data_IF_838817546201
#
_entry.id   IF_838817546201
#
_cell.length_a   1.000
_cell.length_b   1.000
_cell.length_c   1.000
_cell.angle_alpha   90.00
_cell.angle_beta   90.00
_cell.angle_gamma   90.00
#
_symmetry.space_group_name_H-M   'P 1'
#
loop_
_entity.id
_entity.type
_entity.pdbx_description
1 polymer ?
#
# COMPACT_ATOMS: atom_id res chain seq x y z
N UNK A 1 -2.82 6.03 -11.30
CA UNK A 1 -1.79 4.50 -10.60
C UNK A 1 -3.11 3.43 -10.69
N UNK A 2 -2.54 2.38 -11.87
CA UNK A 2 -3.66 1.70 -12.33
C UNK A 2 -2.03 0.44 -12.14
N UNK A 3 -2.33 -0.68 -11.45
CA UNK A 3 -1.44 -1.61 -10.83
C UNK A 3 -0.37 -1.13 -10.10
N UNK A 4 -0.36 -0.28 -9.41
CA UNK A 4 0.77 0.46 -9.05
C UNK A 4 1.01 -0.25 -7.33
N UNK A 5 1.82 -0.13 -6.73
CA UNK A 5 2.21 -0.64 -5.15
C UNK A 5 0.77 -0.54 -4.15
N UNK A 6 -0.13 0.47 -4.53
CA UNK A 6 -1.02 0.81 -3.72
C UNK A 6 -1.74 -0.83 -3.55
N UNK A 7 -1.80 -1.55 -4.91
CA UNK A 7 -2.89 -2.52 -4.81
C UNK A 7 -1.82 -3.85 -4.18
N UNK A 8 -0.18 -3.81 -3.90
CA UNK A 8 -0.60 -5.00 -3.52
C UNK A 8 0.87 -4.76 -2.33
N UNK A 9 0.68 -3.51 -1.70
CA UNK A 9 1.33 -3.21 -0.48
C UNK A 9 0.03 -3.50 0.89
N UNK A 10 0.23 -3.35 2.28
CA UNK A 10 -0.31 -2.87 3.14
C UNK A 10 0.42 -1.94 3.74
N UNK A 11 -0.52 -1.02 4.00
CA UNK A 11 -0.26 0.15 4.99
C UNK A 11 -1.32 1.27 5.71
N UNK A 12 -1.19 1.42 6.44
CA UNK A 12 -1.85 2.13 7.24
C UNK A 12 -2.89 2.63 7.46
N UNK A 13 -2.67 3.98 6.44
CA UNK A 13 -3.64 5.31 5.85
C UNK A 13 -2.87 5.76 4.95
N UNK A 14 -3.70 6.31 4.09
CA UNK A 14 -3.73 7.75 3.37
C UNK A 14 -3.16 8.78 3.51
N UNK A 15 -3.94 9.08 4.91
CA UNK A 15 -3.88 10.63 5.50
C UNK A 15 -3.61 10.02 6.97
N UNK A 16 -2.45 11.20 7.79
CA UNK A 16 -2.29 10.79 9.12
C UNK A 16 -2.64 12.23 9.59
N UNK A 17 -3.31 12.39 11.06
CA UNK A 17 -3.28 13.28 11.81
C UNK A 17 -2.43 13.69 12.04
N UNK A 18 -1.86 14.68 12.94
CA UNK A 18 -0.70 15.43 14.23
C UNK A 18 0.56 14.27 13.71
N UNK A 19 0.80 15.01 12.58
CA UNK A 19 2.31 14.29 11.71
C UNK A 19 3.31 15.62 12.03
N UNK A 20 4.08 14.95 12.76
CA UNK A 20 5.77 15.54 12.83
C UNK A 20 6.57 14.62 12.07
N UNK A 21 7.22 15.17 11.02
CA UNK A 21 7.86 14.86 10.14
C UNK A 21 9.29 15.73 9.73
N UNK A 22 9.85 15.01 9.69
CA UNK A 22 11.82 15.55 9.27
C UNK A 22 12.29 15.03 8.28
N UNK A 23 12.78 15.59 7.44
CA UNK A 23 13.62 15.18 6.38
C UNK A 23 15.02 16.01 6.18
N UNK A 24 15.93 14.99 6.43
CA UNK A 24 17.34 15.67 6.66
C UNK A 24 17.89 15.89 5.53
N UNK A 25 18.86 17.14 5.96
CA UNK A 25 20.14 17.50 4.10
C UNK A 25 20.56 16.39 3.34
N UNK A 26 20.25 16.28 2.31
CA UNK A 26 20.95 14.87 1.65
C UNK A 26 22.52 15.27 1.70
N UNK A 27 23.59 14.01 2.17
CA UNK A 27 24.78 14.08 1.98
C UNK A 27 25.30 12.51 1.14
N UNK A 28 26.20 13.26 0.30
CA UNK A 28 26.51 11.60 -0.73
C UNK A 28 25.43 10.96 -2.01
N UNK A 29 24.59 11.84 -1.41
CA UNK A 29 23.42 10.70 -1.98
C UNK A 29 21.94 10.12 -1.30
N UNK A 30 22.61 9.96 -0.01
CA UNK A 30 22.18 9.69 1.28
C UNK A 30 20.70 10.59 1.64
N UNK A 31 19.39 10.42 1.84
CA UNK A 31 18.56 11.48 2.51
C UNK A 31 18.04 10.63 3.44
N UNK A 32 17.84 10.85 4.64
CA UNK A 32 17.07 10.04 5.82
C UNK A 32 15.75 11.32 6.39
N UNK A 33 14.48 10.05 6.53
CA UNK A 33 13.11 10.59 7.22
C UNK A 33 13.08 9.86 8.25
N UNK A 34 12.23 10.67 8.90
CA UNK A 34 11.48 10.22 10.13
C UNK A 34 10.10 10.91 10.31
N UNK A 35 9.02 10.13 10.98
CA UNK A 35 7.75 10.89 10.98
C UNK A 35 7.21 10.41 12.44
N UNK A 36 6.30 10.95 12.70
CA UNK A 36 5.72 10.43 14.23
C UNK A 36 4.39 11.09 14.09
N UNK A 37 3.13 10.37 14.84
CA UNK A 37 1.76 10.88 14.74
C UNK A 37 1.15 10.06 16.13
N UNK A 38 1.00 11.08 16.92
CA UNK A 38 0.93 10.79 18.91
C UNK A 38 -0.56 10.27 18.69
N UNK A 39 -2.01 10.88 17.49
CA UNK A 39 -3.35 10.34 16.92
C UNK A 39 -3.13 10.39 15.88
N UNK A 40 -3.14 9.49 14.92
CA UNK A 40 -3.87 8.86 13.75
C UNK A 40 -5.08 9.53 13.06
N UNK A 41 -5.75 9.75 13.88
CA UNK A 41 -6.99 10.07 13.38
C UNK A 41 -7.85 10.83 14.68
N UNK A 42 -7.85 11.95 14.63
CA UNK A 42 -8.56 12.77 15.70
C UNK A 42 -10.30 12.82 15.75
N UNK A 43 -10.55 12.52 14.90
CA UNK A 43 -12.18 12.28 14.62
C UNK A 43 -12.50 10.85 14.68
N UNK A 44 -12.25 9.98 14.43
CA UNK A 44 -12.56 8.95 15.46
C UNK A 44 -11.76 8.17 16.95
N UNK A 45 -11.75 9.17 17.75
CA UNK A 45 -11.20 8.66 19.12
C UNK A 45 -12.13 8.93 19.63
N UNK A 46 -12.64 7.91 20.71
CA UNK A 46 -13.15 8.67 22.42
C UNK A 46 -12.95 10.07 22.14
N UNK A 47 -14.28 9.97 23.26
CA UNK A 47 -14.39 12.03 23.56
C UNK A 47 -13.09 12.37 24.55
N UNK A 48 -12.14 10.74 25.26
CA UNK A 48 -10.90 11.41 26.00
C UNK A 48 -10.21 10.42 25.16
N UNK A 49 -9.69 10.73 23.84
CA UNK A 49 -8.63 10.66 23.02
C UNK A 49 -7.24 11.61 23.21
N UNK A 50 -6.78 10.88 23.59
CA UNK A 50 -5.12 11.71 24.44
C UNK A 50 -4.31 11.98 23.66
N UNK A 51 -3.42 12.65 22.45
CA UNK A 51 -2.30 12.34 22.02
C UNK A 51 -1.17 11.38 23.35
N UNK A 52 -0.92 10.29 22.76
CA UNK A 52 0.61 10.01 23.12
C UNK A 52 -0.23 8.68 24.03
N UNK A 53 -1.60 8.31 24.17
CA UNK A 53 -2.13 7.57 25.36
C UNK A 53 -2.24 5.99 24.52
N UNK A 54 -2.38 5.16 25.46
CA UNK A 54 -2.27 3.39 24.30
C UNK A 54 -4.27 3.63 23.99
N UNK A 55 -4.72 4.95 24.50
CA UNK A 55 -6.44 5.12 23.78
C UNK A 55 -6.64 5.24 22.58
N UNK A 56 -5.19 5.88 21.70
CA UNK A 56 -5.33 6.65 20.43
C UNK A 56 -3.99 5.45 19.64
N UNK A 57 -4.28 5.19 18.11
CA UNK A 57 -3.88 5.26 17.65
C UNK A 57 -2.36 5.64 17.18
N UNK A 58 -1.10 5.35 17.55
CA UNK A 58 -0.34 5.96 16.93
C UNK A 58 0.57 5.36 15.71
N UNK A 59 1.46 6.15 15.46
CA UNK A 59 2.35 5.82 14.19
C UNK A 59 3.90 6.49 14.41
N UNK A 60 4.83 5.77 13.88
CA UNK A 60 5.73 6.12 13.52
C UNK A 60 6.67 5.26 12.31
N UNK A 61 7.58 6.22 11.79
CA UNK A 61 8.22 5.62 10.66
C UNK A 61 9.83 6.30 10.25
N UNK A 62 10.78 5.35 9.73
CA UNK A 62 12.26 5.77 9.78
C UNK A 62 12.28 5.32 8.08
N UNK A 63 13.12 6.37 7.35
CA UNK A 63 13.21 6.38 6.01
C UNK A 63 14.76 6.37 5.47
N UNK A 64 15.39 5.89 4.78
CA UNK A 64 16.08 6.02 3.76
C UNK A 64 16.11 6.24 2.53
N UNK A 65 16.64 7.01 1.69
CA UNK A 65 16.47 7.16 0.47
C UNK A 65 18.01 7.49 -0.27
N UNK A 66 18.82 6.33 -1.13
CA UNK A 66 20.09 7.17 -1.89
C UNK A 66 19.25 6.93 -2.91
N UNK A 67 20.40 7.94 -3.75
CA UNK A 67 20.19 8.44 -5.09
C UNK A 67 21.27 9.20 -5.98
N UNK A 68 22.30 7.97 -6.77
CA UNK A 68 23.46 8.62 -7.10
C UNK A 68 23.32 7.42 -8.73
N UNK A 69 23.76 9.02 -9.77
CA UNK A 69 23.59 8.61 -11.32
C UNK A 69 22.26 7.89 -11.59
N UNK A 70 22.24 6.69 -12.02
CA UNK A 70 21.03 5.82 -12.73
C UNK A 70 20.08 6.11 -11.34
N UNK A 71 20.87 5.01 -10.52
CA UNK A 71 19.93 4.35 -9.60
C UNK A 71 19.38 5.62 -8.56
N UNK A 72 18.30 4.81 -8.00
CA UNK A 72 17.68 5.24 -7.01
C UNK A 72 17.08 4.61 -5.84
N UNK A 73 16.93 4.17 -4.50
CA UNK A 73 16.43 3.65 -3.76
C UNK A 73 16.09 3.87 -2.86
N UNK A 74 15.14 2.79 -2.24
CA UNK A 74 14.11 3.64 -0.55
C UNK A 74 14.14 2.73 0.28
N UNK A 75 14.38 2.39 1.30
CA UNK A 75 13.64 1.47 2.22
C UNK A 75 13.27 2.24 3.96
N UNK A 76 11.75 1.68 3.68
CA UNK A 76 11.20 2.55 5.15
C UNK A 76 10.68 1.20 5.86
N UNK A 77 10.74 1.34 7.28
CA UNK A 77 10.24 0.58 8.33
C UNK A 77 9.16 1.79 8.81
N UNK A 78 8.29 1.20 9.20
CA UNK A 78 6.99 1.99 9.81
C UNK A 78 6.31 0.59 11.00
N UNK A 79 6.07 1.37 11.87
CA UNK A 79 5.24 0.85 13.37
C UNK A 79 3.98 1.49 13.56
N UNK A 80 3.16 0.82 13.95
CA UNK A 80 1.46 1.18 14.12
C UNK A 80 0.96 0.24 15.82
N UNK A 81 0.94 1.54 16.65
CA UNK A 81 0.66 0.89 17.66
C UNK A 81 -0.58 1.02 17.91
N UNK A 82 -1.46 0.18 17.87
CA UNK A 82 -3.08 0.39 17.86
C UNK A 82 -3.35 0.41 19.34
N UNK A 83 -5.06 1.48 18.91
CA UNK A 83 -5.38 1.46 19.95
C UNK A 83 -6.29 0.45 20.83
N UNK A 84 -5.95 0.37 22.68
CA UNK A 84 -6.58 -0.66 22.88
C UNK A 84 -7.87 -0.17 23.70
N UNK A 85 -8.26 0.57 23.39
CA UNK A 85 -9.68 1.05 23.99
C UNK A 85 -11.00 0.79 22.30
N UNK A 86 -10.33 0.99 21.45
CA UNK A 86 -11.84 0.62 20.21
C UNK A 86 -11.63 -0.41 19.93
N UNK A 87 -12.90 -0.35 19.50
CA UNK A 87 -13.43 -1.97 19.23
C UNK A 87 -13.21 -2.78 18.18
N UNK A 88 -12.59 -1.95 17.26
CA UNK A 88 -11.81 -2.85 15.92
C UNK A 88 -10.39 -2.84 15.98
N UNK A 89 -10.19 -2.22 17.13
CA UNK A 89 -8.18 -2.60 17.36
C UNK A 89 -7.95 -2.80 18.69
N UNK A 90 -8.86 -3.01 19.59
CA UNK A 90 -8.38 -3.37 20.99
C UNK A 90 -7.83 -4.74 21.33
N UNK A 91 -7.12 -5.23 21.99
CA UNK A 91 -6.21 -6.55 21.76
C UNK A 91 -5.22 -6.92 20.22
N UNK A 92 -5.35 -6.20 19.45
CA UNK A 92 -4.36 -6.34 18.44
C UNK A 92 -2.60 -5.84 18.99
N UNK A 93 -1.92 -6.97 18.58
CA UNK A 93 -0.66 -6.62 18.54
C UNK A 93 0.05 -5.35 17.95
N UNK A 94 0.83 -4.78 17.97
CA UNK A 94 1.85 -3.33 17.41
C UNK A 94 1.84 -4.11 15.95
N UNK A 95 1.67 -2.74 14.81
CA UNK A 95 1.50 -3.26 13.18
C UNK A 95 3.08 -3.28 12.71
N UNK A 96 3.82 -3.42 11.95
CA UNK A 96 4.45 -3.44 11.12
C UNK A 96 4.91 -3.59 9.76
N UNK A 97 5.74 -2.58 8.81
CA UNK A 97 5.57 -2.41 7.68
C UNK A 97 7.35 -2.30 7.32
N UNK A 98 7.43 -2.75 6.08
CA UNK A 98 9.18 -2.69 5.85
C UNK A 98 9.14 -2.86 4.26
N UNK A 99 9.44 -1.99 3.57
CA UNK A 99 9.28 -1.60 2.42
C UNK A 99 10.96 -1.40 1.67
N UNK A 100 11.20 -2.22 0.83
CA UNK A 100 12.31 -1.91 0.37
C UNK A 100 12.04 -1.26 -1.73
N UNK A 101 12.37 -0.78 -2.25
CA UNK A 101 12.35 -0.30 -3.70
C UNK A 101 13.09 0.48 -3.75
N UNK A 102 13.33 0.21 -5.31
CA UNK A 102 14.02 1.20 -6.24
C UNK A 102 13.88 1.71 -7.60
N UNK A 103 14.55 2.49 -8.54
CA UNK A 103 14.87 2.31 -9.97
C UNK A 103 16.03 2.30 -10.26
N UNK A 104 16.31 1.70 -11.54
CA UNK A 104 17.81 1.70 -12.05
C UNK A 104 17.10 2.23 -13.80
N UNK A 105 17.92 3.71 -14.25
CA UNK A 105 17.82 4.18 -15.18
C UNK A 105 18.79 4.01 -16.44
N UNK A 106 18.14 2.62 -17.16
CA UNK A 106 18.83 2.46 -18.57
C UNK A 106 18.81 3.04 -19.67
N UNK A 107 19.46 2.88 -20.64
CA UNK A 107 19.18 4.07 -22.05
C UNK A 107 17.99 3.50 -22.73
N UNK A 108 17.86 2.09 -22.62
CA UNK A 108 16.25 1.83 -23.05
C UNK A 108 14.92 2.14 -22.05
N UNK A 109 15.17 2.88 -21.24
CA UNK A 109 13.87 2.97 -19.84
C UNK A 109 14.41 2.59 -18.89
N UNK A 110 13.67 3.14 -17.86
CA UNK A 110 13.75 2.59 -16.53
C UNK A 110 13.11 1.67 -16.08
N UNK A 111 13.77 0.89 -14.94
CA UNK A 111 13.03 -0.22 -14.28
C UNK A 111 13.02 -0.13 -12.92
N UNK A 112 11.77 -0.14 -12.23
CA UNK A 112 11.28 -0.25 -11.26
C UNK A 112 10.82 -1.22 -10.57
N UNK A 113 11.54 -1.36 -9.24
CA UNK A 113 11.15 -2.94 -8.40
C UNK A 113 11.01 -2.57 -6.52
N UNK A 114 10.17 -3.00 -6.29
CA UNK A 114 9.98 -3.12 -4.59
C UNK A 114 9.38 -4.01 -4.06
N UNK A 115 9.55 -4.39 -2.79
CA UNK A 115 8.43 -5.22 -1.79
C UNK A 115 8.44 -4.65 -0.71
N UNK A 116 7.81 -5.27 -0.13
CA UNK A 116 6.97 -4.83 1.29
C UNK A 116 6.82 -6.31 2.31
N UNK A 117 6.86 -6.12 3.26
CA UNK A 117 6.70 -7.35 4.28
C UNK A 117 5.37 -6.27 5.38
N UNK A 118 4.56 -7.34 5.85
CA UNK A 118 3.97 -6.27 6.53
C UNK A 118 3.25 -7.10 7.30
N UNK A 119 2.66 -7.38 9.08
CA UNK A 119 2.50 -8.03 9.63
C UNK A 119 1.44 -7.01 10.82
N UNK A 120 0.33 -7.63 11.44
CA UNK A 120 -0.24 -6.73 12.42
C UNK A 120 -0.88 -5.32 11.37
N UNK A 121 -1.22 -5.28 10.42
CA UNK A 121 -1.70 -4.15 9.35
C UNK A 121 -3.37 -4.45 9.45
N UNK A 122 -4.15 -3.10 9.84
CA UNK A 122 -5.56 -3.06 10.38
C UNK A 122 -6.26 -3.22 8.65
N UNK A 123 -5.64 -2.26 7.83
CA UNK A 123 -6.55 -2.09 6.64
C UNK A 123 -5.30 -2.50 5.50
N UNK A 124 -5.55 -4.32 4.49
CA UNK A 124 -4.86 -3.83 3.31
C UNK A 124 -5.15 -2.68 2.26
N UNK A 125 -5.02 -1.74 1.65
CA UNK A 125 -5.35 -0.70 0.67
C UNK A 125 -5.96 -1.48 -0.32
N UNK A 126 -7.26 -1.03 -0.18
CA UNK A 126 -8.59 -1.86 -1.06
C UNK A 126 -7.92 -1.14 -2.30
N UNK A 127 -7.27 -2.17 -3.43
CA UNK A 127 -7.63 -0.89 -4.45
C UNK A 127 -9.10 -0.57 -5.08
N UNK A 128 -9.54 0.52 -4.32
CA UNK A 128 -10.73 1.69 -3.92
C UNK A 128 -11.87 0.56 -4.95
N UNK A 129 -12.36 0.02 -4.57
CA UNK A 129 -13.82 -0.60 -4.23
C UNK A 129 -14.12 -2.15 -6.00
N UNK A 130 -12.63 -2.34 -6.63
CA UNK A 130 -12.85 -3.15 -7.61
C UNK A 130 -13.21 -4.19 -6.94
N UNK A 131 -12.26 -4.40 -6.19
CA UNK A 131 -12.01 -5.55 -5.12
C UNK A 131 -12.37 -5.79 -3.88
N UNK A 132 -13.43 -5.73 -3.17
CA UNK A 132 -13.47 -5.59 -1.92
C UNK A 132 -12.66 -6.69 -1.32
N UNK A 133 -11.65 -6.10 -0.76
CA UNK A 133 -11.28 -7.93 0.52
C UNK A 133 -11.91 -7.71 1.38
N UNK A 134 -13.32 -8.17 1.86
CA UNK A 134 -13.55 -8.36 2.85
C UNK A 134 -13.20 -10.11 3.37
N UNK A 135 -12.36 -10.35 3.97
CA UNK A 135 -11.89 -11.39 4.64
C UNK A 135 -12.87 -11.87 5.39
N UNK A 136 -13.62 -11.13 6.32
CA UNK A 136 -14.63 -11.61 7.48
C UNK A 136 -15.88 -10.88 7.29
N UNK A 137 -17.22 -11.32 6.84
CA UNK A 137 -18.01 -10.38 7.07
C UNK A 137 -18.51 -9.99 8.30
N UNK A 138 -17.86 -10.90 9.30
CA UNK A 138 -18.28 -10.72 10.91
C UNK A 138 -17.53 -10.99 12.03
N UNK A 139 -16.33 -11.26 11.61
CA UNK A 139 -15.18 -11.44 12.50
C UNK A 139 -15.23 -10.29 14.03
N UNK A 140 -15.91 -10.98 15.16
CA UNK A 140 -15.52 -9.95 16.09
C UNK A 140 -14.55 -11.12 17.02
N UNK A 141 -13.17 -10.88 17.92
CA UNK A 141 -13.18 -9.17 17.96
C UNK A 141 -12.17 -9.00 16.88
N UNK A 142 -11.96 -7.57 17.15
CA UNK A 142 -11.11 -6.59 15.97
C UNK A 142 -9.63 -7.53 15.72
N UNK A 143 -9.39 -7.91 16.42
CA UNK A 143 -8.00 -8.47 16.31
C UNK A 143 -7.84 -9.66 15.38
N UNK A 144 -8.87 -10.26 15.14
CA UNK A 144 -9.09 -11.38 14.02
C UNK A 144 -8.99 -10.81 12.74
N UNK A 145 -9.33 -9.29 12.49
CA UNK A 145 -9.08 -8.59 11.31
C UNK A 145 -7.61 -8.15 10.67
N UNK A 146 -6.69 -8.15 12.00
CA UNK A 146 -5.21 -8.11 11.52
C UNK A 146 -4.70 -9.49 10.47
N UNK A 147 -3.64 -8.38 9.52
CA UNK A 147 -3.45 -9.02 8.55
C UNK A 147 -1.95 -8.81 8.39
N UNK A 148 -1.29 -10.10 7.47
CA UNK A 148 0.07 -10.19 7.33
C UNK A 148 0.27 -11.02 6.36
N UNK A 149 1.55 -10.57 5.61
CA UNK A 149 1.37 -11.01 4.46
C UNK A 149 3.08 -10.08 3.43
N UNK A 150 3.33 -10.44 2.36
CA UNK A 150 3.84 -9.49 1.58
C UNK A 150 3.55 -9.25 -0.15
N UNK A 151 4.05 -8.06 -0.30
CA UNK A 151 3.36 -7.62 -1.65
C UNK A 151 5.00 -7.37 -2.35
N UNK A 152 4.83 -7.54 -3.71
CA UNK A 152 5.87 -7.11 -4.70
C UNK A 152 5.57 -6.66 -5.86
N UNK A 153 6.32 -5.40 -6.24
CA UNK A 153 5.33 -4.55 -8.05
C UNK A 153 6.71 -4.30 -8.68
N UNK A 154 7.24 -4.66 -9.77
CA UNK A 154 7.78 -4.41 -10.83
C UNK A 154 7.31 -3.52 -11.72
N UNK A 155 7.76 -2.68 -12.33
CA UNK A 155 7.44 -1.73 -13.50
C UNK A 155 8.50 -1.21 -14.51
N UNK A 156 7.60 -0.85 -15.46
CA UNK A 156 9.02 -0.41 -17.09
C UNK A 156 8.49 0.67 -17.24
N UNK A 157 9.15 2.13 -17.32
CA UNK A 157 8.94 3.02 -18.47
C UNK A 157 9.91 2.73 -19.33
N UNK A 158 9.20 2.85 -20.86
CA UNK A 158 10.02 3.16 -21.34
C UNK A 158 9.76 4.54 -22.87
N UNK A 159 10.70 5.27 -22.54
CA UNK A 159 10.73 6.05 -23.77
C UNK A 159 10.53 6.04 -24.79
N UNK A 160 9.65 7.36 -25.85
CA UNK A 160 9.32 7.11 -27.06
C UNK A 160 9.55 8.44 -27.73
N UNK A 161 9.95 8.95 -29.24
CA UNK A 161 9.75 9.77 -29.96
C UNK A 161 8.69 10.61 -29.25
N UNK A 162 7.47 10.48 -29.07
CA UNK A 162 6.25 10.51 -28.92
C UNK A 162 5.35 10.54 -27.06
N UNK A 163 6.59 9.91 -26.34
CA UNK A 163 6.09 9.83 -25.35
C UNK A 163 6.50 8.47 -24.24
N UNK A 164 5.73 8.15 -23.66
CA UNK A 164 6.35 6.99 -22.84
C UNK A 164 5.37 6.10 -22.62
N UNK A 165 5.16 4.58 -23.07
CA UNK A 165 5.04 3.71 -22.36
C UNK A 165 5.47 3.03 -21.15
N UNK A 166 4.17 2.70 -20.34
CA UNK A 166 4.60 2.28 -19.15
C UNK A 166 3.42 0.82 -18.79
N UNK A 167 4.61 0.03 -17.99
CA UNK A 167 4.58 -1.36 -17.89
C UNK A 167 4.48 -1.50 -15.94
N UNK A 168 3.50 -2.76 -15.56
CA UNK A 168 3.36 -2.75 -14.47
C UNK A 168 3.19 -4.24 -14.14
N UNK A 169 3.71 -5.18 -13.59
CA UNK A 169 3.15 -6.28 -12.60
C UNK A 169 3.13 -5.96 -11.17
N UNK A 170 2.44 -6.63 -10.36
CA UNK A 170 2.10 -6.51 -8.88
C UNK A 170 1.70 -8.16 -8.53
N UNK A 171 2.05 -8.47 -7.59
CA UNK A 171 1.42 -9.90 -6.77
C UNK A 171 1.80 -9.20 -4.71
N UNK A 172 0.80 -9.94 -4.52
CA UNK A 172 0.40 -9.95 -2.82
C UNK A 172 0.01 -11.06 -2.86
N UNK A 173 0.52 -11.79 -1.09
CA UNK A 173 -0.03 -12.61 -0.69
C UNK A 173 -0.57 -12.48 0.80
N UNK A 174 -1.56 -12.09 1.35
CA UNK A 174 -1.81 -11.97 2.68
C UNK A 174 -2.37 -13.00 3.29
N UNK A 175 -2.77 -13.04 4.56
CA UNK A 175 -3.81 -13.59 5.60
C UNK A 175 -3.78 -13.15 6.88
N UNK A 176 -4.88 -13.77 7.70
CA UNK A 176 -5.33 -12.98 8.40
C UNK A 176 -4.48 -13.62 9.82
N UNK A 177 -3.43 -12.73 10.42
CA UNK A 177 -2.80 -13.18 11.47
C UNK A 177 -3.66 -14.34 12.37
N UNK A 178 -4.20 -14.47 12.88
CA UNK A 178 -5.42 -15.58 14.06
C UNK A 178 -6.01 -16.43 13.17
N UNK A 179 -5.77 -16.13 11.93
CA UNK A 179 -6.83 -17.26 11.10
C UNK A 179 -5.88 -17.89 10.00
N UNK A 180 -5.05 -18.23 9.91
CA UNK A 180 -3.98 -18.49 8.37
C UNK A 180 -4.87 -19.09 7.68
N UNK A 181 -6.00 -19.92 7.50
CA UNK A 181 -6.61 -20.72 6.23
C UNK A 181 -7.53 -19.53 5.96
N UNK A 182 -7.49 -18.56 6.29
CA UNK A 182 -8.28 -17.10 5.72
C UNK A 182 -7.01 -16.50 4.73
N UNK A 183 -7.11 -16.29 3.61
CA UNK A 183 -6.12 -15.55 2.68
C UNK A 183 -6.27 -15.24 1.93
N UNK A 184 -5.53 -14.42 0.85
CA UNK A 184 -5.46 -13.71 -0.18
C UNK A 184 -4.41 -13.46 -0.61
N UNK A 185 -4.23 -14.16 -2.08
CA UNK A 185 -3.32 -13.88 -3.40
C UNK A 185 -4.05 -12.97 -4.25
N UNK A 186 -3.09 -12.07 -4.53
CA UNK A 186 -3.33 -10.87 -5.67
C UNK A 186 -2.18 -10.75 -6.58
N UNK A 187 -2.90 -11.21 -7.91
CA UNK A 187 -1.70 -10.90 -8.58
C UNK A 187 -2.67 -9.81 -10.14
N UNK A 188 -1.66 -8.82 -10.42
CA UNK A 188 -2.12 -7.53 -11.21
C UNK A 188 -1.11 -7.13 -12.34
N UNK A 189 -1.53 -6.79 -13.14
CA UNK A 189 -1.38 -6.26 -14.40
C UNK A 189 -1.20 -5.14 -15.21
N UNK A 190 -0.77 -4.08 -15.60
CA UNK A 190 -1.52 -2.93 -15.83
C UNK A 190 -0.08 -2.60 -17.54
N UNK A 191 -0.66 -2.23 -18.81
CA UNK A 191 0.04 -0.81 -19.30
C UNK A 191 -0.30 0.08 -19.80
N UNK A 192 0.00 0.78 -19.54
CA UNK A 192 -0.37 2.17 -20.08
C UNK A 192 0.65 3.07 -21.25
N UNK A 193 0.01 4.33 -21.91
CA UNK A 193 0.75 5.46 -22.42
C UNK A 193 0.16 6.69 -21.98
N UNK A 194 1.89 7.71 -22.10
CA UNK A 194 1.17 8.92 -22.05
C UNK A 194 1.87 9.82 -22.70
N UNK A 195 1.49 10.68 -23.68
CA UNK A 195 1.36 11.42 -24.43
C UNK A 195 1.83 13.38 -24.22
N UNK A 196 2.83 13.83 -23.86
CA UNK A 196 3.15 15.32 -23.64
C UNK A 196 2.53 16.04 -25.39
N UNK A 197 1.30 16.68 -24.70
CA UNK A 197 0.89 17.66 -25.66
C UNK A 197 1.59 19.17 -25.86
N UNK A 198 2.09 19.40 -24.31
CA UNK A 198 3.08 20.36 -24.05
C UNK A 198 3.66 20.12 -23.21
N UNK A 199 4.75 21.54 -22.75
CA UNK A 199 5.41 20.74 -21.01
C UNK A 199 4.33 21.08 -20.19
N UNK A 200 3.21 21.48 -20.46
CA UNK A 200 2.16 21.40 -19.17
C UNK A 200 0.96 20.40 -18.86
N UNK A 201 0.95 20.00 -20.44
CA UNK A 201 -0.58 19.29 -20.78
C UNK A 201 0.42 17.81 -20.91
N UNK A 202 -0.48 16.45 -20.57
CA UNK A 202 -0.30 15.31 -20.89
C UNK A 202 -1.31 14.85 -20.91
N UNK A 203 -1.81 14.00 -21.67
CA UNK A 203 -3.30 13.13 -22.27
C UNK A 203 -2.47 11.38 -21.68
N UNK A 204 -3.01 10.68 -20.88
CA UNK A 204 -2.76 9.07 -20.80
C UNK A 204 -3.98 8.36 -21.16
N UNK A 205 -3.42 7.00 -21.47
CA UNK A 205 -4.38 5.87 -21.22
C UNK A 205 -3.73 4.65 -20.70
N UNK A 206 -4.68 4.26 -20.04
CA UNK A 206 -4.21 3.27 -19.60
C UNK A 206 -5.35 1.46 -19.30
N UNK A 207 -4.95 0.64 -18.95
CA UNK A 207 -5.52 -0.74 -19.16
C UNK A 207 -4.88 -1.77 -17.74
N UNK A 208 -5.36 -2.02 -17.12
CA UNK A 208 -5.55 -2.93 -15.89
C UNK A 208 -6.38 -4.19 -15.88
N UNK A 209 -5.69 -5.45 -15.37
CA UNK A 209 -6.64 -6.46 -15.19
C UNK A 209 -6.12 -6.99 -13.74
N UNK A 210 -6.62 -7.50 -12.49
CA UNK A 210 -6.39 -7.75 -10.91
C UNK A 210 -6.86 -9.29 -10.96
N UNK A 211 -6.25 -10.08 -11.17
CA UNK A 211 -7.16 -11.48 -10.06
C UNK A 211 -7.04 -11.61 -8.72
N UNK A 212 -7.56 -12.06 -8.21
CA UNK A 212 -7.67 -12.40 -6.40
C UNK A 212 -7.73 -13.95 -6.89
N UNK A 213 -7.19 -14.98 -5.87
CA UNK A 213 -7.65 -15.63 -5.36
C UNK A 213 -8.01 -16.10 -4.02
N UNK A 214 -9.06 -15.67 -2.99
CA UNK A 214 -9.19 -16.05 -1.66
C UNK A 214 -10.16 -16.47 -1.06
N UNK A 215 -9.35 -17.45 0.11
CA UNK A 215 -10.03 -18.27 0.91
C UNK A 215 -11.09 -16.89 1.81
N UNK A 216 -12.52 -17.10 1.97
CA UNK A 216 -13.09 -16.43 2.92
C UNK A 216 -13.88 -17.03 4.42
N UNK A 217 -14.27 -16.87 5.18
CA UNK A 217 -14.96 -17.30 6.04
C UNK A 217 -16.33 -17.83 5.29
N UNK A 218 -17.07 -19.11 5.65
CA UNK A 218 -18.21 -19.48 5.17
C UNK A 218 -19.35 -18.46 5.44
N UNK A 219 -20.57 -17.60 4.69
CA UNK A 219 -21.73 -17.46 5.65
C UNK A 219 -22.51 -18.18 6.46
N UNK A 220 -22.42 -20.07 5.87
CA UNK A 220 -22.99 -20.94 6.31
C UNK A 220 -22.29 -21.33 7.66
N UNK A 221 -20.91 -21.44 8.21
CA UNK A 221 -20.53 -21.81 9.16
C UNK A 221 -19.41 -21.24 9.67
N UNK A 222 -18.73 -20.48 10.22
CA UNK A 222 -17.64 -20.23 11.06
C UNK A 222 -16.27 -20.31 11.25
N UNK A 223 -15.88 -22.33 10.89
CA UNK A 223 -15.60 -23.19 10.63
C UNK A 223 -14.88 -23.38 9.16
N UNK A 224 -16.38 -23.27 8.64
CA UNK A 224 -15.44 -23.68 6.77
C UNK A 224 -15.27 -22.57 5.92
N UNK A 225 -14.55 -22.35 5.25
CA UNK A 225 -14.03 -21.09 3.86
C UNK A 225 -14.57 -21.55 3.10
N UNK A 226 -14.11 -20.45 2.14
CA UNK A 226 -14.78 -21.01 0.90
C UNK A 226 -14.05 -20.24 -0.12
N UNK A 227 -13.72 -21.03 -0.96
CA UNK A 227 -12.56 -20.32 -2.11
C UNK A 227 -13.87 -19.27 -3.43
N UNK A 228 -12.69 -18.42 -3.46
CA UNK A 228 -13.47 -17.12 -4.26
C UNK A 228 -12.12 -16.65 -5.00
N UNK A 229 -12.66 -16.15 -6.49
CA UNK A 229 -11.80 -15.50 -7.26
C UNK A 229 -11.96 -14.81 -8.48
N UNK A 230 -12.30 -13.48 -7.86
CA UNK A 230 -12.88 -12.43 -8.15
C UNK A 230 -11.88 -11.61 -9.02
N UNK A 231 -12.20 -11.28 -10.11
CA UNK A 231 -11.03 -10.59 -11.46
C UNK A 231 -11.89 -9.06 -11.84
N UNK A 232 -10.83 -7.91 -11.63
CA UNK A 232 -11.27 -6.83 -12.04
C UNK A 232 -10.94 -6.36 -13.58
N UNK A 233 -11.21 -5.66 -14.11
CA UNK A 233 -10.66 -4.94 -15.36
C UNK A 233 -10.63 -3.60 -15.56
N UNK A 234 -9.82 -2.80 -15.82
CA UNK A 234 -10.25 -1.45 -15.60
C UNK A 234 -9.47 -0.39 -17.32
N UNK A 235 -10.27 0.48 -17.39
CA UNK A 235 -9.58 0.92 -18.56
C UNK A 235 -9.40 2.70 -18.35
N UNK A 236 -8.73 3.50 -18.42
CA UNK A 236 -9.01 4.53 -17.80
C UNK A 236 -8.11 5.97 -19.00
N UNK A 237 -8.17 6.69 -19.43
CA UNK A 237 -8.28 7.87 -20.38
C UNK A 237 -8.18 8.94 -19.63
N UNK A 238 -7.37 9.86 -19.34
CA UNK A 238 -7.26 11.13 -18.40
C UNK A 238 -6.39 12.25 -19.61
N UNK A 239 -6.38 13.17 -18.46
CA UNK A 239 -5.74 14.59 -19.09
C UNK A 239 -5.00 15.27 -17.87
N UNK A 240 -3.66 15.51 -17.88
CA UNK A 240 -3.06 16.67 -16.95
C UNK A 240 -2.79 17.47 -17.79
N UNK A 241 -3.12 18.63 -16.52
CA UNK A 241 -2.65 19.99 -16.73
C UNK A 241 -2.03 20.57 -15.90
N UNK A 242 -0.94 21.45 -15.97
CA UNK A 242 -0.23 22.12 -14.56
C UNK A 242 -0.24 23.69 -14.89
N UNK A 243 -0.62 24.27 -14.02
CA UNK A 243 -0.51 25.43 -14.29
C UNK A 243 0.16 26.21 -13.52
#
# INVERSE_FOLDING_TARGET
HIAGYKNVFGFNSGRLDNVVAYKAPTVDGFTFYAQYSGNTDQYQGPEDAVENKASVDRYGSLGVKFARGALTTIATIEWSDWSNIRADTKHADDGIAVTLGGNYKFDFGTVYLAGQYFDNQWKLPSPSEIVPLQFVANASPAKDRMVKGYGFVTGLKVPTAQGDFLFSLGMRDAQLVNHSNINAMRVSGSVGYRYPLSQRTVIYTAASYTHDSMNKQSAASSSDTVKVKPNASQVVLGLTHAF
#
